data_IF_629276653941
#
_entry.id   IF_629276653941
#
_cell.length_a   1.000
_cell.length_b   1.000
_cell.length_c   1.000
_cell.angle_alpha   90.00
_cell.angle_beta   90.00
_cell.angle_gamma   90.00
#
_symmetry.space_group_name_H-M   'P 1'
#
loop_
_entity.id
_entity.type
_entity.pdbx_description
1 polymer ?
#
# COMPACT_ATOMS: atom_id res chain seq x y z
N UNK A 1 -29.34 6.56 -17.27
CA UNK A 1 -28.70 6.62 -16.16
C UNK A 1 -27.33 6.84 -15.79
N UNK A 2 -26.44 7.20 -16.02
CA UNK A 2 -25.22 6.99 -15.61
C UNK A 2 -25.38 6.84 -13.99
N UNK A 3 -25.25 5.79 -13.49
CA UNK A 3 -24.73 5.02 -12.28
C UNK A 3 -23.61 5.97 -11.60
N UNK A 4 -23.80 7.41 -10.89
CA UNK A 4 -22.95 7.68 -10.10
C UNK A 4 -22.12 7.15 -9.08
N UNK A 5 -20.80 6.34 -10.16
CA UNK A 5 -19.81 5.85 -9.11
C UNK A 5 -19.28 6.85 -8.01
N UNK A 6 -19.83 6.45 -6.92
CA UNK A 6 -19.83 7.32 -5.70
C UNK A 6 -18.12 7.30 -5.17
N UNK A 7 -17.39 6.53 -5.64
CA UNK A 7 -16.13 5.99 -4.99
C UNK A 7 -14.95 5.41 -6.47
N UNK A 8 -14.08 6.63 -6.66
CA UNK A 8 -13.01 6.66 -7.72
C UNK A 8 -12.00 5.92 -7.48
N UNK A 9 -11.93 6.10 -5.65
CA UNK A 9 -10.21 5.52 -5.20
C UNK A 9 -11.17 4.51 -4.00
N UNK A 10 -10.65 3.30 -4.27
CA UNK A 10 -11.41 2.31 -3.49
C UNK A 10 -10.12 1.41 -2.50
N UNK A 11 -9.51 1.37 -1.30
CA UNK A 11 -8.65 0.87 -0.99
C UNK A 11 -8.82 -0.26 -0.16
N UNK A 12 -8.35 -1.41 -0.04
CA UNK A 12 -8.36 -2.39 0.91
C UNK A 12 -7.38 -2.88 1.44
N UNK A 13 -7.78 -2.84 2.76
CA UNK A 13 -6.74 -2.86 3.92
C UNK A 13 -7.37 -4.03 5.09
N UNK A 14 -6.09 -4.53 5.83
CA UNK A 14 -6.04 -5.64 6.70
C UNK A 14 -4.76 -6.49 6.94
N UNK A 15 -4.64 -7.06 8.00
CA UNK A 15 -3.38 -7.65 8.44
C UNK A 15 -2.90 -8.72 7.10
N UNK A 16 -1.97 -9.10 7.19
CA UNK A 16 -0.87 -10.32 6.21
C UNK A 16 -2.05 -11.40 6.30
N UNK A 17 -1.88 -12.18 5.19
CA UNK A 17 -2.65 -13.71 4.84
C UNK A 17 -4.70 -13.35 4.82
N UNK A 18 -5.15 -12.10 5.58
CA UNK A 18 -6.53 -12.05 5.26
C UNK A 18 -7.00 -11.78 3.85
N UNK A 19 -6.45 -11.62 2.83
CA UNK A 19 -7.02 -11.88 1.46
C UNK A 19 -7.04 -10.84 0.66
N UNK A 20 -6.46 -9.13 1.32
CA UNK A 20 -6.83 -8.08 0.61
C UNK A 20 -6.36 -8.45 -0.70
N UNK A 21 -5.36 -8.71 -1.54
CA UNK A 21 -5.05 -8.98 -2.61
C UNK A 21 -6.40 -9.54 -3.67
N UNK A 22 -6.81 -10.62 -3.12
CA UNK A 22 -7.39 -11.69 -3.74
C UNK A 22 -8.91 -10.58 -3.86
N UNK A 23 -9.30 -9.93 -2.99
CA UNK A 23 -10.54 -8.69 -3.04
C UNK A 23 -10.43 -7.78 -4.01
N UNK A 24 -9.20 -7.41 -3.52
CA UNK A 24 -8.47 -6.04 -4.87
C UNK A 24 -9.03 -6.91 -6.16
N UNK A 25 -8.23 -8.01 -6.57
CA UNK A 25 -8.48 -8.64 -8.12
C UNK A 25 -9.88 -8.67 -8.29
N UNK A 26 -10.24 -9.25 -7.27
CA UNK A 26 -11.72 -9.50 -7.71
C UNK A 26 -12.83 -7.83 -8.13
N UNK A 27 -12.86 -7.00 -6.85
CA UNK A 27 -13.48 -5.50 -7.43
C UNK A 27 -13.10 -5.29 -7.99
N UNK A 28 -11.95 -5.13 -8.80
CA UNK A 28 -11.42 -4.56 -9.96
C UNK A 28 -11.64 -4.98 -11.23
N UNK A 29 -11.77 -5.99 -11.17
CA UNK A 29 -12.58 -6.83 -12.14
C UNK A 29 -13.95 -6.66 -12.97
N UNK A 30 -14.69 -6.53 -11.42
CA UNK A 30 -16.27 -6.35 -11.62
C UNK A 30 -16.39 -4.75 -11.97
N UNK A 31 -15.25 -3.56 -11.38
CA UNK A 31 -15.81 -2.48 -11.37
C UNK A 31 -15.29 -1.84 -12.74
N UNK A 32 -14.52 -2.99 -13.54
CA UNK A 32 -13.37 -2.70 -15.00
C UNK A 32 -12.50 -1.32 -14.47
N UNK A 33 -12.04 -1.73 -13.18
CA UNK A 33 -11.16 -0.42 -12.99
C UNK A 33 -9.68 -0.76 -12.82
N UNK A 34 -8.67 0.22 -12.45
CA UNK A 34 -7.35 -0.18 -12.74
C UNK A 34 -6.84 -0.76 -11.20
N UNK A 35 -6.14 -1.75 -11.34
CA UNK A 35 -5.63 -2.55 -9.67
C UNK A 35 -4.19 -2.13 -10.18
N UNK A 36 -4.13 -1.71 -8.25
CA UNK A 36 -2.82 -1.10 -8.00
C UNK A 36 -2.28 -2.04 -7.00
N UNK A 37 -1.39 -3.24 -7.28
CA UNK A 37 -0.87 -3.77 -6.36
C UNK A 37 0.50 -3.58 -5.62
N UNK A 38 0.42 -3.99 -4.35
CA UNK A 38 1.53 -4.16 -3.18
C UNK A 38 2.60 -4.93 -4.14
N UNK A 39 4.15 -4.69 -4.31
CA UNK A 39 5.14 -5.41 -5.28
C UNK A 39 5.89 -5.80 -4.03
N UNK A 40 5.55 -6.58 -2.92
CA UNK A 40 6.47 -6.84 -1.77
C UNK A 40 7.86 -8.25 -2.38
N UNK A 41 7.42 -8.76 -3.32
CA UNK A 41 8.63 -9.73 -3.96
C UNK A 41 9.19 -8.81 -4.83
N UNK A 42 9.11 -7.67 -5.21
CA UNK A 42 10.17 -7.07 -6.24
C UNK A 42 11.29 -6.60 -4.90
N UNK A 43 11.17 -6.29 -3.81
CA UNK A 43 12.28 -5.87 -2.43
C UNK A 43 13.32 -6.49 -2.60
N UNK A 44 14.23 -5.96 -2.64
CA UNK A 44 15.37 -6.78 -2.90
C UNK A 44 16.14 -6.96 -1.14
N UNK A 45 15.68 -6.42 -0.40
CA UNK A 45 16.50 -6.44 0.97
C UNK A 45 15.30 -7.10 1.91
N UNK A 46 13.91 -7.26 1.29
CA UNK A 46 12.68 -7.56 2.28
C UNK A 46 13.15 -9.36 2.56
N UNK A 47 14.02 -10.32 2.18
CA UNK A 47 14.92 -11.39 2.25
C UNK A 47 15.78 -11.44 3.34
N UNK A 48 16.54 -10.25 3.40
CA UNK A 48 16.85 -9.80 4.22
C UNK A 48 16.25 -9.51 5.51
N UNK A 49 15.47 -8.63 5.69
CA UNK A 49 14.97 -8.52 6.79
C UNK A 49 14.60 -9.46 7.35
N UNK A 50 13.81 -10.56 6.91
CA UNK A 50 13.27 -11.59 7.21
C UNK A 50 14.41 -12.42 8.16
N UNK A 51 15.85 -12.18 7.80
CA UNK A 51 16.59 -12.85 8.45
C UNK A 51 17.57 -12.18 9.79
N UNK A 52 17.57 -10.85 9.20
CA UNK A 52 18.06 -9.91 10.23
C UNK A 52 17.08 -8.50 10.32
N UNK A 53 15.96 -8.23 10.73
CA UNK A 53 15.54 -7.38 10.60
C UNK A 53 16.16 -5.70 11.07
N UNK A 54 17.21 -5.86 11.81
CA UNK A 54 17.94 -4.76 12.63
C UNK A 54 18.75 -4.03 11.32
N UNK A 55 19.53 -4.87 10.37
CA UNK A 55 20.07 -4.68 9.25
C UNK A 55 19.43 -4.07 8.42
N UNK A 56 18.31 -4.64 8.06
CA UNK A 56 17.66 -4.42 6.88
C UNK A 56 16.46 -3.34 6.98
N UNK A 57 16.08 -3.49 7.90
CA UNK A 57 14.72 -3.04 8.22
C UNK A 57 14.38 -0.90 7.41
N UNK A 58 15.62 -0.45 7.51
CA UNK A 58 15.80 1.14 6.76
C UNK A 58 15.35 0.88 5.30
N UNK A 59 16.56 0.30 4.49
CA UNK A 59 16.54 -0.17 3.13
C UNK A 59 15.30 -0.72 2.54
N UNK A 60 14.53 -1.59 3.33
CA UNK A 60 13.80 -2.26 2.89
C UNK A 60 12.26 -1.11 3.22
N UNK A 61 12.19 -0.38 3.53
CA UNK A 61 11.22 0.61 4.14
C UNK A 61 10.86 1.89 2.84
N UNK A 62 12.16 1.95 2.62
CA UNK A 62 12.24 3.08 1.90
C UNK A 62 12.17 2.31 0.38
N UNK A 63 12.65 1.22 0.25
CA UNK A 63 12.17 0.83 -1.09
C UNK A 63 10.47 0.65 -1.07
N UNK A 64 9.54 -0.35 -0.11
CA UNK A 64 8.57 0.32 -0.21
C UNK A 64 7.92 1.54 -0.29
N UNK A 65 8.27 2.05 0.81
CA UNK A 65 8.24 3.79 0.24
C UNK A 65 8.35 4.56 -1.18
N UNK A 66 9.25 4.12 -1.69
CA UNK A 66 9.58 4.53 -3.63
C UNK A 66 8.84 4.05 -4.29
N UNK A 67 8.54 2.55 -4.11
CA UNK A 67 7.56 1.53 -5.00
C UNK A 67 6.50 2.24 -5.29
N UNK A 68 6.04 2.56 -3.35
CA UNK A 68 4.21 3.64 -3.53
C UNK A 68 3.76 4.47 -4.03
N UNK A 69 5.31 5.48 -4.04
CA UNK A 69 5.18 6.65 -4.37
C UNK A 69 5.10 6.83 -5.98
N UNK A 70 6.08 5.95 -6.64
CA UNK A 70 6.35 5.94 -7.90
C UNK A 70 4.78 5.39 -8.66
N UNK A 71 3.85 4.55 -7.97
CA UNK A 71 2.77 3.94 -8.34
C UNK A 71 1.82 4.86 -8.29
N UNK A 72 2.04 5.53 -7.39
CA UNK A 72 0.74 6.78 -6.89
C UNK A 72 1.12 8.10 -7.93
N UNK A 73 1.98 8.34 -8.31
CA UNK A 73 2.27 9.41 -9.13
C UNK A 73 2.21 9.11 -10.60
N UNK A 74 2.38 7.74 -11.06
CA UNK A 74 1.47 7.68 -12.26
C UNK A 74 0.24 7.69 -12.95
N UNK A 75 -0.63 7.11 -11.57
CA UNK A 75 -2.15 8.06 -11.42
C UNK A 75 -2.30 9.42 -11.39
N UNK A 76 -1.72 10.02 -11.20
CA UNK A 76 -1.98 11.64 -11.52
C UNK A 76 -1.73 12.00 -12.68
N UNK A 77 -0.53 11.36 -13.44
CA UNK A 77 -0.18 11.89 -15.20
C UNK A 77 -1.43 10.78 -15.88
N UNK A 78 -1.66 9.75 -15.63
CA UNK A 78 -3.17 8.68 -16.18
C UNK A 78 -4.42 9.30 -16.02
N UNK A 79 -4.72 10.35 -16.89
CA UNK A 79 -6.05 10.60 -17.53
C UNK A 79 -7.45 10.98 -16.97
N UNK A 80 -7.50 12.18 -17.64
CA UNK A 80 -9.14 12.80 -17.37
C UNK A 80 -10.48 11.85 -17.69
N UNK A 81 -10.04 10.73 -18.18
CA UNK A 81 -11.32 9.75 -18.24
C UNK A 81 -10.84 8.89 -16.74
N UNK A 82 -12.49 9.71 -15.86
CA UNK A 82 -12.50 9.02 -14.52
C UNK A 82 -12.39 7.20 -14.92
N UNK A 83 -11.70 6.37 -14.51
CA UNK A 83 -11.17 4.99 -14.36
C UNK A 83 -11.48 5.30 -12.50
N UNK A 84 -12.21 3.50 -12.49
CA UNK A 84 -12.39 3.38 -10.74
C UNK A 84 -11.18 2.95 -10.69
N UNK A 85 -10.33 3.05 -9.68
CA UNK A 85 -8.92 2.80 -8.79
C UNK A 85 -9.11 1.46 -7.82
N UNK A 86 -8.45 0.65 -7.98
CA UNK A 86 -9.04 -0.85 -6.26
C UNK A 86 -7.06 -0.72 -5.81
N UNK A 87 -7.06 -0.74 -4.96
CA UNK A 87 -5.50 -0.49 -4.63
C UNK A 87 -5.82 -2.05 -3.37
N UNK A 88 -4.94 -2.71 -3.07
CA UNK A 88 -4.45 -3.49 -1.64
C UNK A 88 -3.59 -2.81 -1.35
N UNK A 89 -3.30 -1.88 -0.70
CA UNK A 89 -2.04 -1.11 0.34
C UNK A 89 -3.01 0.02 0.12
N UNK A 90 -2.31 1.23 1.61
CA UNK A 90 -2.94 2.35 1.86
C UNK A 90 -1.92 3.24 2.16
N UNK A 91 -1.11 4.53 1.27
CA UNK A 91 0.24 4.84 1.93
C UNK A 91 0.50 5.35 3.17
N UNK A 92 -0.69 5.55 3.84
CA UNK A 92 -0.19 6.21 5.24
C UNK A 92 -0.11 5.16 6.53
N UNK A 93 -0.66 3.74 5.75
CA UNK A 93 -0.22 2.34 6.35
C UNK A 93 1.72 2.67 6.37
N UNK A 94 2.19 3.31 5.05
CA UNK A 94 3.72 3.05 5.40
C UNK A 94 4.07 3.77 6.56
N UNK A 95 3.98 4.86 7.26
CA UNK A 95 4.96 5.68 8.17
C UNK A 95 4.66 4.55 9.55
N UNK A 96 3.38 4.05 9.60
CA UNK A 96 2.63 3.27 10.54
C UNK A 96 4.05 1.92 10.79
N UNK A 97 4.22 1.57 9.61
CA UNK A 97 5.09 0.12 9.68
C UNK A 97 6.37 0.65 9.80
N UNK A 98 7.07 2.10 8.77
CA UNK A 98 8.33 2.63 9.55
C UNK A 98 8.03 2.73 11.28
N UNK A 99 7.52 3.64 11.51
CA UNK A 99 7.51 3.74 12.73
C UNK A 99 7.98 2.53 13.89
N UNK A 100 7.29 1.44 13.91
CA UNK A 100 7.45 -0.21 14.18
C UNK A 100 8.46 -0.97 14.26
N UNK A 101 9.16 -0.84 12.83
CA UNK A 101 10.10 -1.56 12.55
C UNK A 101 11.81 -0.90 12.59
N UNK A 102 11.38 0.37 12.67
CA UNK A 102 12.77 1.04 12.13
C UNK A 102 13.13 1.89 13.54
N UNK A 103 14.81 2.01 14.22
CA UNK A 103 15.07 2.56 15.08
C UNK A 103 14.68 4.44 14.92
N UNK A 104 14.70 5.26 16.44
CA UNK A 104 14.49 6.34 16.69
C UNK A 104 15.19 7.19 15.32
N UNK A 105 16.45 6.93 15.06
CA UNK A 105 17.25 7.59 14.25
C UNK A 105 17.01 7.23 12.75
N UNK A 106 16.92 6.07 12.75
CA UNK A 106 16.54 5.49 10.90
C UNK A 106 15.07 6.29 11.08
N UNK A 107 14.02 6.46 11.99
CA UNK A 107 12.77 6.83 11.64
C UNK A 107 12.72 8.10 11.57
N UNK A 108 13.82 8.92 12.21
CA UNK A 108 13.91 10.48 11.85
C UNK A 108 14.53 10.60 10.03
N UNK A 109 15.34 9.36 9.90
CA UNK A 109 15.74 9.78 8.53
C UNK A 109 14.67 9.33 7.83
N UNK A 110 13.85 8.16 8.09
CA UNK A 110 12.63 7.92 7.25
C UNK A 110 11.26 8.68 7.21
N UNK A 111 11.39 9.84 7.86
CA UNK A 111 10.41 10.85 8.22
C UNK A 111 10.82 12.31 7.04
N UNK A 112 12.40 12.44 7.45
CA UNK A 112 12.79 13.55 6.05
C UNK A 112 12.07 13.12 4.63
N UNK A 113 12.81 12.24 4.32
CA UNK A 113 12.41 11.24 2.69
C UNK A 113 10.85 11.43 2.64
N UNK A 114 10.40 10.71 3.47
CA UNK A 114 8.96 11.18 3.67
C UNK A 114 8.34 12.58 2.93
N UNK A 115 8.21 13.22 3.76
CA UNK A 115 7.98 14.63 3.78
C UNK A 115 8.45 15.19 2.07
N UNK A 116 9.85 14.73 1.45
CA UNK A 116 10.16 15.22 0.27
C UNK A 116 9.79 14.58 -1.08
N UNK A 117 9.56 13.51 -0.44
CA UNK A 117 9.09 12.30 -1.73
C UNK A 117 7.51 12.19 -2.17
N UNK A 118 6.72 12.34 -1.10
CA UNK A 118 5.15 12.51 -0.66
C UNK A 118 4.68 13.57 -0.48
N UNK A 119 3.87 13.93 -2.02
CA UNK A 119 3.25 15.57 -2.33
C UNK A 119 1.66 15.07 -2.70
N UNK A 120 1.21 15.68 -1.69
CA UNK A 120 -0.14 15.42 -1.86
C UNK A 120 -0.81 13.92 -2.72
N UNK A 121 -0.73 12.86 -1.88
CA UNK A 121 -1.14 11.65 -2.18
C UNK A 121 -2.44 11.54 -2.33
N UNK A 122 -3.05 10.58 -3.38
CA UNK A 122 -4.37 10.25 -3.48
C UNK A 122 -5.46 10.11 -2.55
N UNK A 123 -6.33 10.69 -2.09
CA UNK A 123 -7.42 9.97 -1.01
C UNK A 123 -8.21 9.49 -1.08
N UNK A 124 -7.99 7.98 -0.58
CA UNK A 124 -9.66 7.60 -0.56
C UNK A 124 -10.93 7.81 -0.49
N UNK A 125 -11.84 7.36 -1.96
CA UNK A 125 -13.23 7.38 -0.99
C UNK A 125 -13.88 6.55 0.11
N UNK A 126 -13.29 5.21 -0.38
CA UNK A 126 -13.63 4.31 0.16
C UNK A 126 -12.19 3.06 0.85
N UNK A 127 -12.18 3.10 1.92
CA UNK A 127 -11.08 2.02 2.69
C UNK A 127 -11.81 0.94 3.40
N UNK A 128 -11.95 -0.51 2.65
CA UNK A 128 -12.85 -1.68 3.04
C UNK A 128 -11.37 -2.16 3.93
N UNK A 129 -12.08 -2.53 5.11
CA UNK A 129 -10.71 -3.15 6.02
C UNK A 129 -11.34 -4.58 6.56
N UNK A 130 -10.74 -5.36 5.89
CA UNK A 130 -10.60 -7.21 5.91
C UNK A 130 -10.05 -7.35 7.43
N UNK A 131 -11.34 -8.21 8.44
CA UNK A 131 -10.66 -9.04 9.44
C UNK A 131 -10.75 -10.43 9.77
N UNK A 132 -9.61 -10.69 10.46
CA UNK A 132 -9.50 -12.37 10.60
C UNK A 132 -9.05 -12.53 12.29
N UNK A 133 -9.70 -13.64 12.41
CA UNK A 133 -8.91 -14.13 13.83
C UNK A 133 -7.57 -14.23 13.46
N UNK A 134 -6.46 -14.10 14.50
CA UNK A 134 -5.20 -14.14 14.39
C UNK A 134 -4.64 -15.83 14.43
N UNK A 135 -5.84 -16.56 14.83
CA UNK A 135 -5.23 -18.38 14.53
C UNK A 135 -5.42 -18.36 13.25
N UNK A 136 -6.87 -17.62 12.27
CA UNK A 136 -6.68 -18.13 10.84
C UNK A 136 -5.67 -17.28 10.25
N UNK A 137 -5.37 -16.13 10.44
CA UNK A 137 -4.53 -15.68 9.87
C UNK A 137 -3.27 -16.80 9.82
N UNK A 138 -2.59 -17.34 10.84
CA UNK A 138 -1.39 -17.78 11.27
C UNK A 138 -1.63 -19.55 10.46
N UNK A 139 -2.54 -19.79 9.74
CA UNK A 139 -3.10 -21.44 9.27
C UNK A 139 -2.60 -20.72 8.05
N UNK A 140 -2.82 -19.74 7.24
CA UNK A 140 -2.59 -18.98 6.03
C UNK A 140 -1.24 -18.96 5.03
#
# INVERSE_FOLDING_TARGET
MADNVSHRYIVIEGPIGVGKTSLAKRLASTLNAELILEQAESNPFLERFYRDPVSAALPAQLHFLFQRVQQLSSLRQDDLFASVRVSDYLLEKDRLFARVILDESEYALYEQIYSRVVSDPPRPDLVIYLQAPVDVLLER
#
